data_IF_033239762052
#
_entry.id   IF_033239762052
#
_cell.length_a   1.000
_cell.length_b   1.000
_cell.length_c   1.000
_cell.angle_alpha   90.00
_cell.angle_beta   90.00
_cell.angle_gamma   90.00
#
_symmetry.space_group_name_H-M   'P 1'
#
loop_
_entity.id
_entity.type
_entity.pdbx_description
1 polymer ?
#
# COMPACT_ATOMS: atom_id res chain seq x y z
N UNK A 1 9.28 42.31 -36.20
CA UNK A 1 9.49 40.95 -36.37
C UNK A 1 9.60 40.24 -34.88
N UNK A 2 9.11 40.10 -34.23
CA UNK A 2 8.95 39.79 -32.67
C UNK A 2 8.94 37.94 -32.39
N UNK A 3 9.87 36.78 -32.64
CA UNK A 3 9.83 35.53 -32.08
C UNK A 3 9.46 35.31 -30.38
N UNK A 4 8.59 35.20 -29.96
CA UNK A 4 8.28 34.67 -28.94
C UNK A 4 8.38 33.50 -28.71
N UNK A 5 9.53 32.68 -27.97
CA UNK A 5 9.62 31.20 -28.17
C UNK A 5 8.81 31.37 -26.47
N UNK A 6 7.93 31.13 -26.54
CA UNK A 6 7.69 30.14 -25.25
C UNK A 6 8.30 28.58 -25.04
N UNK A 7 8.81 29.12 -24.12
CA UNK A 7 9.46 27.79 -23.54
C UNK A 7 8.66 26.80 -22.56
N UNK A 8 8.11 26.17 -22.51
CA UNK A 8 7.21 25.09 -22.01
C UNK A 8 8.27 24.24 -20.77
N UNK A 9 8.28 24.85 -19.60
CA UNK A 9 8.90 24.22 -18.95
C UNK A 9 8.23 23.32 -18.15
N UNK A 10 7.92 21.48 -18.58
CA UNK A 10 7.02 20.33 -17.94
C UNK A 10 8.20 20.71 -16.70
N UNK A 11 7.65 21.03 -15.83
CA UNK A 11 8.22 20.80 -14.30
C UNK A 11 7.59 19.04 -14.01
N UNK A 12 8.33 17.72 -14.65
CA UNK A 12 8.30 16.78 -14.18
C UNK A 12 8.13 16.45 -12.67
N UNK A 13 7.01 16.65 -11.93
CA UNK A 13 7.00 15.97 -10.36
C UNK A 13 6.85 14.62 -10.36
N UNK A 14 8.29 14.22 -10.64
CA UNK A 14 8.21 12.78 -9.89
C UNK A 14 8.23 12.51 -8.79
N UNK A 15 7.04 12.45 -8.20
CA UNK A 15 6.43 12.06 -6.73
C UNK A 15 7.38 10.88 -6.81
N UNK A 16 7.82 10.62 -5.96
CA UNK A 16 8.90 9.56 -5.55
C UNK A 16 8.29 8.45 -4.97
N UNK A 17 8.57 7.58 -6.04
CA UNK A 17 8.13 6.31 -6.49
C UNK A 17 9.46 5.48 -5.67
N UNK A 18 10.48 5.34 -4.76
CA UNK A 18 11.35 5.18 -4.04
C UNK A 18 11.14 3.75 -3.11
N UNK A 19 12.02 3.22 -2.88
CA UNK A 19 11.71 1.87 -2.28
C UNK A 19 11.26 2.64 -0.73
N UNK A 20 10.19 1.72 -0.06
CA UNK A 20 10.60 2.64 1.51
C UNK A 20 10.18 1.59 2.26
N UNK A 21 10.21 1.50 3.33
CA UNK A 21 10.00 0.77 4.77
C UNK A 21 8.78 1.41 5.75
N UNK A 22 8.14 0.19 6.15
CA UNK A 22 6.93 0.58 7.10
C UNK A 22 6.83 -0.15 7.74
N UNK A 23 5.79 0.15 8.79
CA UNK A 23 5.61 -0.31 10.07
C UNK A 23 3.90 -1.05 9.40
N UNK A 24 3.15 -1.98 8.93
CA UNK A 24 1.38 -1.79 9.18
C UNK A 24 1.23 -2.82 10.16
N UNK A 25 0.19 -2.02 11.08
CA UNK A 25 -0.53 -3.25 12.13
C UNK A 25 -2.04 -2.83 11.13
N UNK A 26 -2.43 -4.56 11.64
CA UNK A 26 -3.75 -5.21 11.47
C UNK A 26 -4.84 -4.58 12.35
N UNK A 27 -5.67 -3.71 10.86
CA UNK A 27 -7.08 -3.16 11.97
C UNK A 27 -8.24 -3.71 11.52
N UNK A 28 -8.47 -4.84 11.46
CA UNK A 28 -9.69 -5.44 10.75
C UNK A 28 -10.75 -5.37 11.80
N UNK A 29 -11.76 -5.22 11.68
CA UNK A 29 -13.72 -5.15 12.21
C UNK A 29 -14.24 -4.59 11.44
N UNK A 30 -14.88 -5.88 10.60
CA UNK A 30 -15.93 -6.02 9.75
C UNK A 30 -16.26 -5.49 8.40
N UNK A 31 -15.27 -4.85 8.13
CA UNK A 31 -15.00 -4.05 6.89
C UNK A 31 -14.50 -4.31 5.95
N UNK A 32 -15.04 -4.88 4.78
CA UNK A 32 -14.30 -4.80 3.19
C UNK A 32 -13.28 -4.51 2.84
N UNK A 33 -13.00 -3.12 2.97
CA UNK A 33 -12.14 -2.20 2.81
C UNK A 33 -10.62 -2.37 3.34
N UNK A 34 -9.73 -1.24 2.86
CA UNK A 34 -8.15 -1.18 3.46
C UNK A 34 -8.61 -1.63 4.60
N UNK A 35 -7.32 -2.50 5.60
CA UNK A 35 -6.73 -3.53 6.63
C UNK A 35 -6.20 -2.73 7.00
N UNK A 36 -5.21 -2.14 6.81
CA UNK A 36 -3.66 -2.11 7.34
C UNK A 36 -4.14 -0.55 8.13
N UNK A 37 -2.83 -0.23 8.95
CA UNK A 37 -3.03 0.64 9.48
C UNK A 37 -0.94 1.16 9.27
N UNK A 38 -0.66 2.15 8.87
CA UNK A 38 0.33 2.95 9.22
C UNK A 38 0.39 4.15 9.46
N UNK A 39 1.17 4.40 10.63
CA UNK A 39 1.47 5.61 11.35
C UNK A 39 1.49 6.64 10.46
N UNK A 40 2.26 6.58 9.31
CA UNK A 40 2.53 7.82 8.34
C UNK A 40 1.69 7.89 7.31
N UNK A 41 0.80 7.40 7.39
CA UNK A 41 -0.80 7.37 6.86
C UNK A 41 -1.93 7.53 7.13
N UNK A 42 -3.00 9.06 7.21
CA UNK A 42 -3.98 9.10 7.11
C UNK A 42 -5.20 8.21 7.41
N UNK A 43 -5.14 7.19 6.19
CA UNK A 43 -6.07 6.17 5.83
C UNK A 43 -5.61 4.96 5.90
N UNK A 44 -6.48 3.92 6.37
CA UNK A 44 -5.91 2.15 6.33
C UNK A 44 -5.28 2.28 4.38
N UNK A 45 -4.70 0.91 4.38
CA UNK A 45 -3.87 0.80 3.02
C UNK A 45 -4.10 -0.63 2.69
N UNK A 46 -4.40 -1.01 1.39
CA UNK A 46 -4.13 -2.43 1.00
C UNK A 46 -2.49 -2.59 0.81
N UNK A 47 -2.14 -4.29 1.53
CA UNK A 47 -1.03 -4.25 1.04
C UNK A 47 -0.84 -5.59 0.19
N UNK A 48 -0.20 -5.27 -1.19
CA UNK A 48 0.11 -6.12 -2.25
C UNK A 48 1.54 -6.73 -2.52
N UNK A 49 1.59 -8.38 -2.28
CA UNK A 49 2.84 -9.05 -2.89
C UNK A 49 3.56 -8.53 -4.06
N UNK A 50 4.44 -8.25 -4.51
CA UNK A 50 5.24 -8.57 -6.09
C UNK A 50 5.25 -9.28 -6.47
N UNK A 51 5.10 -10.22 -5.94
CA UNK A 51 5.04 -11.65 -6.58
C UNK A 51 4.38 -12.82 -5.72
N UNK A 52 3.88 -13.89 -6.29
CA UNK A 52 3.78 -15.54 -5.70
C UNK A 52 4.77 -15.87 -4.45
N UNK A 53 5.76 -15.46 -4.74
CA UNK A 53 6.84 -16.47 -3.55
C UNK A 53 7.17 -15.43 -1.89
N UNK A 54 6.36 -14.56 -1.97
CA UNK A 54 6.32 -13.96 -0.84
C UNK A 54 5.03 -14.36 -0.28
N UNK A 55 4.76 -14.50 1.05
CA UNK A 55 3.78 -14.84 1.78
C UNK A 55 2.43 -13.36 1.69
N UNK A 56 1.58 -14.10 1.40
CA UNK A 56 0.41 -13.15 1.20
C UNK A 56 -0.13 -12.56 2.72
N UNK A 57 0.21 -11.56 3.64
CA UNK A 57 0.24 -10.95 4.34
C UNK A 57 -0.97 -11.25 5.18
N UNK A 58 -2.49 -10.99 4.46
CA UNK A 58 -3.91 -11.18 5.00
C UNK A 58 -3.85 -12.57 5.32
N UNK A 59 -3.40 -13.19 4.83
CA UNK A 59 -3.36 -15.06 5.56
C UNK A 59 -2.45 -15.69 6.57
N UNK A 60 -1.40 -14.35 7.34
CA UNK A 60 -0.57 -14.67 8.33
C UNK A 60 -1.15 -14.41 9.58
N UNK A 61 -2.53 -13.85 9.37
CA UNK A 61 -2.81 -13.26 11.50
C UNK A 61 -3.75 -14.44 11.64
N UNK A 62 -3.53 -15.52 12.46
CA UNK A 62 -4.34 -15.94 13.33
C UNK A 62 -5.67 -16.21 13.74
N UNK A 63 -6.40 -14.89 13.07
CA UNK A 63 -7.73 -14.89 13.72
C UNK A 63 -7.95 -14.04 14.97
N UNK A 64 -7.00 -14.37 15.99
CA UNK A 64 -7.18 -14.34 17.45
C UNK A 64 -6.23 -13.27 18.42
N UNK A 65 -4.98 -13.10 17.59
CA UNK A 65 -4.15 -12.11 18.25
C UNK A 65 -3.82 -10.90 17.96
N UNK A 66 -3.89 -9.57 18.53
CA UNK A 66 -3.73 -8.74 18.74
C UNK A 66 -2.83 -8.12 19.55
N UNK A 67 -2.08 -6.95 19.08
CA UNK A 67 -1.97 -6.43 17.45
C UNK A 67 -0.91 -7.14 16.78
N UNK A 68 -1.18 -7.81 15.81
CA UNK A 68 -0.95 -8.09 14.58
C UNK A 68 0.40 -6.72 13.70
N UNK A 69 1.34 -6.95 14.06
CA UNK A 69 1.98 -6.14 13.08
C UNK A 69 3.44 -6.58 11.72
N UNK A 70 3.23 -6.13 10.94
CA UNK A 70 4.31 -6.54 10.16
C UNK A 70 5.18 -5.39 9.56
N UNK A 71 6.68 -5.61 9.13
CA UNK A 71 7.77 -4.81 9.11
C UNK A 71 7.45 -5.49 7.61
N UNK A 72 7.47 -4.14 6.62
CA UNK A 72 7.49 -4.71 5.09
C UNK A 72 8.49 -3.20 4.27
N UNK A 73 9.11 -3.60 3.41
CA UNK A 73 10.04 -3.38 2.70
C UNK A 73 9.23 -2.86 0.94
N UNK A 74 9.10 -2.24 -0.15
CA UNK A 74 8.12 -1.59 -1.03
C UNK A 74 8.16 -0.22 -1.61
N UNK A 75 7.14 0.02 -1.89
CA UNK A 75 6.34 1.25 -2.47
C UNK A 75 5.13 1.10 -2.57
N UNK A 76 4.86 2.05 -2.33
CA UNK A 76 3.07 2.40 -2.54
C UNK A 76 3.16 2.44 -4.50
N UNK A 77 1.73 2.77 -4.92
CA UNK A 77 1.31 2.59 -6.49
C UNK A 77 1.04 4.07 -6.42
N UNK A 78 1.17 4.57 -7.42
CA UNK A 78 0.95 6.07 -7.77
C UNK A 78 -0.33 6.26 -7.63
N UNK A 79 -1.41 5.22 -8.09
CA UNK A 79 -2.65 5.22 -8.39
C UNK A 79 -3.60 4.58 -6.65
N UNK A 80 -4.41 5.19 -6.42
CA UNK A 80 -5.40 4.48 -5.10
C UNK A 80 -5.93 3.14 -6.16
N UNK A 81 -6.30 2.26 -5.32
CA UNK A 81 -6.82 0.92 -6.09
C UNK A 81 -7.26 0.32 -5.10
N UNK A 82 -7.70 -1.36 -5.21
CA UNK A 82 -8.04 -2.45 -4.75
C UNK A 82 -7.27 -3.58 -5.43
N UNK A 83 -6.30 -4.16 -4.63
CA UNK A 83 -5.38 -5.28 -4.97
C UNK A 83 -6.38 -6.75 -6.04
N UNK A 84 -5.47 -6.87 -6.83
CA UNK A 84 -6.64 -7.69 -7.91
C UNK A 84 -6.85 -8.71 -7.36
N UNK A 85 -5.93 -9.58 -6.20
CA UNK A 85 -5.99 -10.96 -5.34
C UNK A 85 -6.31 -10.57 -4.44
N UNK A 86 -7.31 -9.30 -3.37
CA UNK A 86 -7.84 -8.89 -2.36
C UNK A 86 -9.47 -9.90 -2.46
N UNK A 87 -9.33 -10.89 -1.71
CA UNK A 87 -10.96 -11.36 -1.03
C UNK A 87 -11.43 -11.05 -0.15
N UNK A 88 -12.68 -9.88 -0.19
CA UNK A 88 -12.92 -9.80 0.92
C UNK A 88 -14.34 -10.34 1.23
N UNK A 89 -15.45 -10.19 1.96
CA UNK A 89 -16.17 -10.38 1.99
C UNK A 89 -17.66 -9.44 1.54
N UNK A 90 -17.50 -8.84 0.49
CA UNK A 90 -18.13 -7.12 0.41
C UNK A 90 -17.53 -6.46 -1.13
N UNK A 91 -17.93 -5.33 -0.95
CA UNK A 91 -17.64 -4.70 -1.82
C UNK A 91 -16.84 -3.76 -1.48
N UNK A 92 -15.28 -3.63 -1.85
CA UNK A 92 -14.32 -3.24 -1.69
C UNK A 92 -14.47 -1.61 -2.16
N UNK A 93 -13.57 -0.59 -1.13
CA UNK A 93 -13.30 0.51 -1.73
C UNK A 93 -11.49 0.81 -1.99
N UNK A 94 -11.55 1.67 -3.13
CA UNK A 94 -10.52 1.80 -3.40
C UNK A 94 -9.19 2.63 -2.90
N UNK A 95 -8.45 2.28 -2.02
CA UNK A 95 -6.91 2.83 -1.08
C UNK A 95 -6.19 3.10 -1.75
N UNK A 96 -5.02 3.59 -1.01
CA UNK A 96 -3.37 3.76 -1.73
C UNK A 96 -2.70 2.27 -0.99
N UNK A 97 -2.30 1.55 -2.59
CA UNK A 97 -1.30 0.24 -1.93
C UNK A 97 -0.20 0.16 -1.93
N UNK A 98 0.16 -0.43 -0.69
CA UNK A 98 2.02 -1.12 -0.89
C UNK A 98 2.06 -2.01 -0.97
N UNK A 99 3.06 -2.23 -2.44
CA UNK A 99 3.33 -3.44 -3.27
C UNK A 99 4.77 -3.87 -2.08
N UNK A 100 4.90 -4.95 -1.23
CA UNK A 100 5.72 -5.42 -0.51
C UNK A 100 6.46 -6.88 -1.21
N UNK A 101 7.81 -6.46 -1.25
CA UNK A 101 8.85 -7.03 -1.83
C UNK A 101 9.53 -7.97 -1.13
N UNK A 102 9.04 -7.53 0.59
CA UNK A 102 10.25 -8.17 1.76
C UNK A 102 9.17 -8.10 2.68
N UNK A 103 9.23 -9.15 3.59
CA UNK A 103 8.04 -9.29 4.85
C UNK A 103 8.70 -9.79 6.00
N UNK A 104 8.22 -9.07 7.24
CA UNK A 104 8.66 -9.63 8.55
C UNK A 104 7.58 -9.18 9.61
N UNK A 105 7.00 -10.82 10.19
CA UNK A 105 6.00 -10.61 11.12
C UNK A 105 7.20 -10.37 12.51
N UNK A 106 6.23 -9.09 13.07
CA UNK A 106 6.66 -8.20 14.60
C UNK A 106 6.09 -9.46 15.27
N UNK A 107 7.02 -9.80 16.33
CA UNK A 107 6.62 -10.71 17.78
C UNK A 107 6.64 -9.82 18.48
#
# INVERSE_FOLDING_TARGET
MNNFLTIITFIFLSAGNGQKKIIASYSAISCPCAQWKVESEKEKIYLERENEKIPDVDKLWDGKTLPFKVYLEGKFKSEKGVPKVFKNKGESKPAKIFVYNKLEVLK
#
